data_IF_757979195455
#
_entry.id   IF_757979195455
#
_cell.length_a   1.000
_cell.length_b   1.000
_cell.length_c   1.000
_cell.angle_alpha   90.00
_cell.angle_beta   90.00
_cell.angle_gamma   90.00
#
_symmetry.space_group_name_H-M   'P 1'
#
loop_
_entity.id
_entity.type
_entity.pdbx_description
1 polymer ?
#
# COMPACT_ATOMS: atom_id res chain seq x y z
N UNK A 1 10.58 -8.29 27.58
CA UNK A 1 9.75 -7.63 27.35
C UNK A 1 9.73 -6.36 26.59
N UNK A 2 10.88 -5.18 27.24
CA UNK A 2 11.59 -4.18 26.88
C UNK A 2 11.72 -4.16 25.17
N UNK A 3 12.66 -5.30 25.68
CA UNK A 3 13.61 -5.38 24.31
C UNK A 3 13.12 -6.17 22.95
N UNK A 4 12.05 -6.82 22.82
CA UNK A 4 11.13 -7.10 21.77
C UNK A 4 10.90 -6.13 20.93
N UNK A 5 11.69 -5.67 20.48
CA UNK A 5 11.47 -4.89 19.00
C UNK A 5 10.34 -5.57 17.87
N UNK A 6 8.84 -5.26 18.01
CA UNK A 6 8.01 -6.73 17.21
C UNK A 6 9.12 -6.74 16.14
N UNK A 7 9.33 -5.24 15.78
CA UNK A 7 9.43 -5.21 14.26
C UNK A 7 10.57 -4.63 13.78
N UNK A 8 11.44 -4.87 12.93
CA UNK A 8 12.66 -3.70 12.26
C UNK A 8 12.11 -2.95 10.95
N UNK A 9 11.03 -2.54 11.27
CA UNK A 9 10.07 -1.95 9.68
C UNK A 9 10.18 -0.57 9.86
N UNK A 10 10.59 -0.50 8.51
CA UNK A 10 10.91 1.62 8.28
C UNK A 10 9.22 1.95 7.62
N UNK A 11 8.48 2.55 7.56
CA UNK A 11 7.56 3.55 6.99
C UNK A 11 8.04 3.62 5.67
N UNK A 12 8.00 3.26 4.87
CA UNK A 12 7.69 4.03 3.28
C UNK A 12 6.89 4.59 2.37
N UNK A 13 5.95 4.03 2.67
CA UNK A 13 4.64 4.57 1.66
C UNK A 13 3.12 4.70 2.53
N UNK A 14 2.54 5.47 1.95
CA UNK A 14 0.87 5.95 2.28
C UNK A 14 0.86 6.15 0.87
N UNK A 15 -0.58 5.04 1.27
CA UNK A 15 -1.36 4.22 -0.33
C UNK A 15 -2.92 5.31 -0.24
N UNK A 16 -3.21 5.52 -0.83
CA UNK A 16 -4.65 6.78 -0.98
C UNK A 16 -5.28 6.09 -2.31
N UNK A 17 -6.47 5.60 -1.85
CA UNK A 17 -7.84 5.47 -2.96
C UNK A 17 -8.01 6.52 -3.22
N UNK A 18 -8.43 6.85 -4.48
CA UNK A 18 -9.00 7.87 -5.52
C UNK A 18 -9.74 7.35 -6.64
N UNK A 19 -10.73 8.34 -7.05
CA UNK A 19 -12.02 7.92 -8.14
C UNK A 19 -10.67 8.27 -9.09
N UNK A 20 -10.38 9.69 -9.34
CA UNK A 20 -9.76 9.86 -10.61
C UNK A 20 -8.51 10.44 -10.08
N UNK A 21 -7.21 9.83 -10.09
CA UNK A 21 -6.12 10.11 -9.99
C UNK A 21 -5.11 11.31 -11.04
N UNK A 22 -5.49 11.40 -11.93
CA UNK A 22 -5.12 12.56 -12.87
C UNK A 22 -5.64 13.74 -12.12
N UNK A 23 -6.88 13.85 -11.83
CA UNK A 23 -7.69 15.09 -10.84
C UNK A 23 -6.70 15.21 -9.96
N UNK A 24 -6.65 14.27 -9.11
CA UNK A 24 -6.74 14.23 -7.88
C UNK A 24 -4.76 15.06 -7.55
N UNK A 25 -4.17 13.93 -8.59
CA UNK A 25 -2.83 14.66 -8.95
C UNK A 25 -2.56 16.07 -9.06
N UNK A 26 -3.76 16.50 -10.22
CA UNK A 26 -3.62 17.57 -10.29
C UNK A 26 -3.61 18.92 -9.49
N UNK A 27 -5.16 18.64 -8.30
CA UNK A 27 -4.96 19.30 -7.24
C UNK A 27 -3.50 19.33 -6.41
N UNK A 28 -3.45 17.97 -5.94
CA UNK A 28 -1.72 18.32 -5.12
C UNK A 28 -0.53 19.43 -5.63
N UNK A 29 -0.50 19.04 -7.03
CA UNK A 29 0.13 19.85 -7.52
C UNK A 29 0.39 21.24 -7.59
N UNK A 30 -0.74 21.63 -7.64
CA UNK A 30 -0.76 23.09 -7.19
C UNK A 30 -0.61 23.44 -5.58
N UNK A 31 -0.51 22.45 -4.95
CA UNK A 31 0.11 22.93 -3.83
C UNK A 31 1.16 22.40 -3.21
N UNK A 32 2.45 22.08 -4.05
CA UNK A 32 3.50 21.62 -4.48
C UNK A 32 3.87 19.81 -3.98
N UNK A 33 3.00 19.46 -3.74
CA UNK A 33 2.94 18.05 -3.46
C UNK A 33 2.85 17.22 -5.34
N UNK A 34 3.64 16.55 -5.61
CA UNK A 34 4.06 16.12 -6.91
C UNK A 34 5.48 16.55 -7.63
N UNK A 35 5.32 16.11 -9.05
CA UNK A 35 4.42 15.31 -9.71
C UNK A 35 3.97 14.09 -9.31
N UNK A 36 3.10 13.00 -10.13
CA UNK A 36 2.98 11.50 -9.66
C UNK A 36 3.09 10.83 -11.10
N UNK A 37 4.42 10.75 -11.09
CA UNK A 37 4.49 9.53 -12.54
C UNK A 37 3.73 8.32 -12.63
N UNK A 38 2.60 8.09 -13.48
CA UNK A 38 1.92 6.82 -13.28
C UNK A 38 2.19 5.68 -14.10
N UNK A 39 1.49 4.93 -13.82
CA UNK A 39 2.04 3.49 -14.14
C UNK A 39 0.22 2.87 -14.58
N UNK A 40 -0.22 2.14 -15.51
CA UNK A 40 -1.03 0.90 -15.29
C UNK A 40 -0.49 -0.37 -14.64
N UNK A 41 -1.17 -0.78 -14.01
CA UNK A 41 -0.52 -2.55 -13.51
C UNK A 41 -2.11 -3.42 -13.23
N UNK A 42 -1.25 -4.75 -13.52
CA UNK A 42 -2.60 -5.78 -13.18
C UNK A 42 -2.23 -6.11 -11.31
N UNK A 43 -3.23 -6.60 -10.56
CA UNK A 43 -3.19 -6.55 -9.61
C UNK A 43 -4.27 -7.97 -9.01
N UNK A 44 -4.35 -8.38 -8.10
CA UNK A 44 -5.04 -9.44 -7.84
C UNK A 44 -6.65 -9.08 -7.96
N UNK A 45 -7.26 -9.86 -8.73
CA UNK A 45 -8.73 -9.65 -9.61
C UNK A 45 -8.76 -8.56 -10.31
N UNK A 46 -7.91 -8.07 -10.39
CA UNK A 46 -8.30 -6.70 -11.72
C UNK A 46 -6.79 -5.57 -11.61
N UNK A 47 -7.27 -4.54 -12.29
CA UNK A 47 -6.41 -3.70 -13.06
C UNK A 47 -6.63 -2.02 -12.40
N UNK A 48 -4.97 -1.58 -11.76
CA UNK A 48 -5.15 -0.11 -10.85
C UNK A 48 -4.16 0.46 -12.38
N UNK A 49 -4.51 1.67 -12.03
CA UNK A 49 -3.41 3.19 -12.10
C UNK A 49 -2.90 3.83 -11.05
N UNK A 50 -1.45 3.82 -10.93
CA UNK A 50 -0.96 4.19 -9.88
C UNK A 50 0.26 5.62 -10.35
N UNK A 51 -0.23 6.20 -9.85
CA UNK A 51 1.06 7.87 -9.01
C UNK A 51 1.51 7.45 -8.38
N UNK A 52 3.07 7.90 -8.22
CA UNK A 52 3.74 7.60 -6.96
C UNK A 52 4.49 9.08 -7.11
N UNK A 53 4.79 9.73 -5.90
CA UNK A 53 5.55 11.08 -5.62
C UNK A 53 6.59 10.86 -4.64
N UNK A 54 7.69 10.38 -4.90
CA UNK A 54 8.90 10.27 -3.36
C UNK A 54 9.32 11.45 -3.16
N UNK A 55 8.85 11.50 -1.39
CA UNK A 55 9.02 12.19 -0.59
C UNK A 55 10.11 12.24 0.03
N UNK A 56 11.62 12.86 0.07
CA UNK A 56 12.16 11.88 0.64
C UNK A 56 12.80 10.60 1.46
N UNK A 57 11.95 9.60 1.90
CA UNK A 57 11.99 8.52 2.10
C UNK A 57 10.85 8.24 2.00
N UNK A 58 9.81 8.72 2.31
CA UNK A 58 7.97 8.32 2.54
C UNK A 58 7.65 8.55 0.88
N UNK A 59 7.29 7.36 0.01
CA UNK A 59 6.25 7.74 -1.12
C UNK A 59 5.04 7.97 -0.52
N UNK A 60 4.66 8.53 -1.44
CA UNK A 60 3.11 9.01 -1.40
C UNK A 60 2.29 8.45 -2.97
N UNK A 61 1.50 7.34 -2.48
CA UNK A 61 1.10 6.42 -3.88
C UNK A 61 -0.55 6.94 -3.89
N UNK A 62 -1.07 7.15 -5.31
CA UNK A 62 -2.87 7.34 -5.52
C UNK A 62 -2.96 6.16 -6.00
N UNK A 63 -3.84 5.34 -5.62
CA UNK A 63 -4.56 4.02 -6.51
C UNK A 63 -5.66 4.61 -6.77
N UNK A 64 -5.78 4.58 -8.29
CA UNK A 64 -7.39 4.59 -9.02
C UNK A 64 -7.38 2.70 -9.39
N UNK A 65 -8.82 2.33 -9.16
CA UNK A 65 -9.31 0.68 -9.41
C UNK A 65 -9.66 1.33 -11.27
N UNK A 66 -9.03 0.96 -11.97
CA UNK A 66 -10.10 0.47 -13.45
C UNK A 66 -10.45 -0.60 -13.82
N UNK A 67 -10.10 -1.74 -13.31
CA UNK A 67 -11.16 -3.16 -13.83
C UNK A 67 -11.04 -3.76 -13.08
N UNK A 68 -12.19 -4.82 -12.77
CA UNK A 68 -12.48 -5.95 -11.95
C UNK A 68 -12.94 -5.38 -10.24
N UNK A 69 -12.63 -6.53 -9.51
CA UNK A 69 -12.92 -6.73 -8.44
C UNK A 69 -11.39 -6.77 -7.45
N UNK A 70 -11.37 -5.65 -7.00
CA UNK A 70 -9.63 -5.59 -5.93
C UNK A 70 -9.71 -4.85 -4.70
N UNK A 71 -8.98 -5.60 -3.67
CA UNK A 71 -9.48 -4.69 -2.56
C UNK A 71 -9.44 -3.64 -2.90
N UNK A 72 -9.07 -2.70 -3.71
CA UNK A 72 -9.31 -1.03 -3.97
C UNK A 72 -10.34 -0.41 -4.52
N UNK A 73 -10.48 -1.37 -5.28
CA UNK A 73 -12.05 -1.16 -5.79
C UNK A 73 -13.64 -1.10 -4.72
N UNK A 74 -13.28 -2.45 -3.87
CA UNK A 74 -14.19 -2.10 -2.50
C UNK A 74 -13.72 -1.60 -1.96
N UNK A 75 -13.00 -1.08 -1.68
CA UNK A 75 -12.41 -0.16 -0.39
C UNK A 75 -12.79 1.04 -0.88
N UNK A 76 -12.97 1.71 -2.50
CA UNK A 76 -13.43 2.68 -2.83
C UNK A 76 -15.29 2.74 -2.74
N UNK A 77 -15.66 1.12 -2.48
CA UNK A 77 -17.11 1.34 -3.00
C UNK A 77 -17.76 1.46 -1.63
N UNK A 78 -16.83 1.12 -0.85
CA UNK A 78 -17.33 0.56 0.87
C UNK A 78 -17.29 1.87 2.19
N UNK A 79 -15.88 2.60 1.50
CA UNK A 79 -15.25 3.47 2.44
C UNK A 79 -15.08 5.19 1.69
N UNK A 80 -15.21 4.77 0.34
CA UNK A 80 -14.72 6.11 -0.07
C UNK A 80 -12.94 6.39 -0.70
N UNK A 81 -13.23 7.53 -0.86
CA UNK A 81 -11.75 7.87 -1.18
C UNK A 81 -10.85 7.92 0.29
N UNK A 82 -9.32 8.23 0.26
CA UNK A 82 -8.74 8.45 1.21
C UNK A 82 -7.54 7.31 1.34
N UNK A 83 -7.55 7.53 2.87
CA UNK A 83 -6.04 6.69 2.98
C UNK A 83 -6.60 4.92 2.81
N UNK A 84 -5.46 4.44 2.33
CA UNK A 84 -6.12 2.53 1.81
C UNK A 84 -5.42 1.75 3.23
N UNK A 85 -3.67 2.10 3.12
CA UNK A 85 -2.64 1.52 3.63
C UNK A 85 -1.33 1.87 3.87
N UNK A 86 -0.75 1.83 4.69
CA UNK A 86 0.57 2.59 5.24
C UNK A 86 1.48 1.32 5.20
N UNK A 87 2.46 1.67 4.63
CA UNK A 87 3.23 0.02 4.28
C UNK A 87 4.60 0.43 5.00
N UNK A 88 5.36 -0.65 5.57
CA UNK A 88 6.55 -0.74 6.27
C UNK A 88 7.11 -1.63 5.36
N UNK A 89 8.73 -1.53 5.01
CA UNK A 89 9.66 -1.77 4.97
C UNK A 89 10.07 -3.01 5.77
N UNK A 90 10.59 -3.97 5.05
CA UNK A 90 10.82 -5.09 5.80
C UNK A 90 11.99 -5.86 5.32
N UNK A 91 12.97 -6.61 5.44
CA UNK A 91 14.07 -7.51 5.17
C UNK A 91 13.57 -8.94 4.54
N UNK A 92 12.87 -9.51 5.27
CA UNK A 92 11.98 -11.39 4.44
C UNK A 92 10.70 -10.97 5.02
N UNK A 93 10.32 -10.78 3.85
CA UNK A 93 8.66 -10.58 4.07
C UNK A 93 8.09 -12.12 4.54
N UNK A 94 8.91 -13.26 4.09
CA UNK A 94 7.80 -14.64 3.80
C UNK A 94 8.11 -14.66 5.87
N UNK A 95 9.28 -14.20 6.48
CA UNK A 95 10.02 -14.62 7.89
C UNK A 95 8.89 -13.49 8.87
N UNK A 96 8.37 -12.02 8.04
CA UNK A 96 7.49 -11.42 8.86
C UNK A 96 6.18 -12.20 8.83
N UNK A 97 5.45 -12.38 7.86
CA UNK A 97 4.13 -13.01 7.30
C UNK A 97 4.05 -14.13 8.27
N UNK A 98 5.17 -15.03 8.34
CA UNK A 98 4.90 -16.17 9.66
C UNK A 98 4.57 -15.55 11.14
N UNK A 99 5.75 -14.64 11.13
CA UNK A 99 5.57 -14.65 12.71
C UNK A 99 4.35 -13.87 13.35
N UNK A 100 3.45 -12.88 12.39
CA UNK A 100 2.27 -12.04 12.33
C UNK A 100 1.13 -13.24 12.11
N UNK A 101 1.20 -14.52 11.16
CA UNK A 101 -0.03 -15.45 10.96
C UNK A 101 -0.17 -16.27 12.23
N UNK A 102 0.89 -16.34 13.15
CA UNK A 102 1.39 -16.69 14.90
C UNK A 102 0.43 -16.22 15.45
N UNK A 103 0.23 -14.94 15.60
CA UNK A 103 -0.18 -14.20 16.19
C UNK A 103 -1.67 -13.83 15.99
N UNK A 104 -2.21 -14.08 15.04
CA UNK A 104 -3.44 -14.57 14.85
C UNK A 104 -4.07 -13.32 13.48
N UNK A 105 -2.67 -12.82 12.76
CA UNK A 105 -2.92 -11.67 11.98
C UNK A 105 -3.35 -12.35 10.19
N UNK A 106 -4.38 -12.15 9.84
CA UNK A 106 -4.53 -12.55 8.57
C UNK A 106 -4.32 -11.94 7.33
N UNK A 107 -4.03 -12.63 6.17
CA UNK A 107 -3.46 -11.78 4.99
C UNK A 107 -4.47 -11.46 4.23
N UNK A 108 -4.24 -10.60 4.07
CA UNK A 108 -5.64 -10.63 2.81
C UNK A 108 -5.51 -10.10 1.32
N UNK A 109 -4.67 -9.89 1.29
CA UNK A 109 -4.11 -10.26 0.01
C UNK A 109 -2.29 -9.76 -0.50
N UNK A 110 -2.02 -10.63 -1.43
CA UNK A 110 -0.61 -10.58 -1.68
C UNK A 110 0.01 -10.16 -2.90
N UNK A 111 1.24 -10.19 -3.13
CA UNK A 111 1.60 -10.10 -4.47
C UNK A 111 3.24 -10.16 -4.97
N UNK A 112 3.71 -9.69 -6.01
CA UNK A 112 4.96 -9.67 -6.64
C UNK A 112 5.23 -8.49 -7.68
N UNK A 113 5.66 -7.33 -7.86
CA UNK A 113 5.11 -6.52 -8.97
C UNK A 113 7.12 -6.04 -8.81
N UNK A 114 7.21 -6.16 -10.32
CA UNK A 114 8.37 -5.15 -10.13
C UNK A 114 9.56 -6.04 -9.59
N UNK A 115 9.37 -7.06 -9.23
CA UNK A 115 10.60 -7.66 -7.63
C UNK A 115 10.12 -7.20 -6.50
N UNK A 116 9.33 -6.27 -6.76
CA UNK A 116 8.60 -6.19 -4.94
C UNK A 116 7.55 -6.78 -4.66
N UNK A 117 7.85 -7.57 -3.25
CA UNK A 117 7.06 -8.64 -2.50
C UNK A 117 6.02 -7.71 -1.75
N UNK A 118 4.86 -7.63 -1.75
CA UNK A 118 3.96 -6.95 -1.13
C UNK A 118 2.91 -7.78 -0.28
N UNK A 119 2.21 -7.78 0.60
CA UNK A 119 1.08 -7.74 1.86
C UNK A 119 0.50 -7.02 2.14
N UNK A 120 -0.88 -7.08 1.98
CA UNK A 120 -1.88 -6.08 2.91
C UNK A 120 -2.43 -7.18 3.85
N UNK A 121 -2.34 -6.70 5.47
CA UNK A 121 -2.69 -7.13 6.67
C UNK A 121 -4.25 -7.00 6.63
N UNK A 122 -5.01 -8.08 7.64
CA UNK A 122 -6.36 -7.46 8.04
C UNK A 122 -5.86 -6.67 9.29
N UNK A 123 -5.64 -5.70 9.21
CA UNK A 123 -5.33 -4.79 10.28
C UNK A 123 -6.91 -3.53 10.46
N UNK A 124 -7.35 -3.25 9.29
CA UNK A 124 -8.40 -2.24 9.47
C UNK A 124 -9.26 -2.55 10.53
N UNK A 125 -10.13 -3.79 10.97
CA UNK A 125 -10.96 -3.43 12.18
C UNK A 125 -10.74 -2.82 13.26
N UNK A 126 -9.28 -2.77 13.68
CA UNK A 126 -8.56 -1.95 14.82
C UNK A 126 -8.12 -0.96 14.52
N UNK A 127 -7.82 -0.81 13.19
CA UNK A 127 -6.62 0.59 13.17
C UNK A 127 -7.11 1.60 12.00
N UNK A 128 -8.00 1.04 11.62
CA UNK A 128 -8.91 2.09 10.07
C UNK A 128 -8.26 2.09 8.89
N UNK A 129 -7.01 1.71 8.93
CA UNK A 129 -6.32 1.50 7.78
C UNK A 129 -5.83 -0.30 7.81
N UNK A 130 -5.45 -0.28 6.27
CA UNK A 130 -4.56 -1.99 5.72
C UNK A 130 -3.10 -1.42 6.35
N UNK A 131 -2.28 -2.24 6.85
CA UNK A 131 -0.92 -2.69 7.05
C UNK A 131 -0.49 -2.87 6.25
N UNK A 132 0.21 -2.75 5.25
CA UNK A 132 1.06 -3.39 4.19
C UNK A 132 2.43 -3.93 4.43
N UNK A 133 3.09 -4.50 4.50
CA UNK A 133 4.66 -5.10 4.22
C UNK A 133 5.10 -5.31 2.81
N UNK A 134 6.12 -4.79 2.89
CA UNK A 134 6.60 -5.07 1.52
C UNK A 134 8.79 -4.87 1.89
N UNK A 135 8.98 -5.59 0.50
CA UNK A 135 10.17 -6.42 0.49
C UNK A 135 10.48 -5.91 -0.87
N UNK A 136 11.49 -5.14 -0.83
CA UNK A 136 12.22 -4.12 -2.32
C UNK A 136 13.49 -5.09 -2.72
N UNK A 137 13.62 -5.25 -3.45
CA UNK A 137 14.59 -6.22 -4.58
C UNK A 137 16.26 -5.60 -4.28
N UNK A 138 16.80 -6.30 -3.14
CA UNK A 138 18.43 -5.95 -2.84
C UNK A 138 19.07 -5.64 -4.75
N UNK A 139 19.78 -4.34 -4.40
CA UNK A 139 20.35 -3.72 -5.42
C UNK A 139 21.60 -2.77 -5.34
#
# INVERSE_FOLDING_TARGET
MGDEKVMDYKIDQIGIVVKDLDKTAAFLEKLGVGPFPTIETEVPGGKVKIGIFQQGDLQIELIQPLEGDTIHSRWLKEKGEGIHHVSYHCKDIEKELQKLEKLGVKILDRGEIFGVKWAYLDTEPHCGFILELGQWPEG
#
